data_IF_045955271206
#
_entry.id   IF_045955271206
#
_cell.length_a   1.000
_cell.length_b   1.000
_cell.length_c   1.000
_cell.angle_alpha   90.00
_cell.angle_beta   90.00
_cell.angle_gamma   90.00
#
_symmetry.space_group_name_H-M   'P 1'
#
loop_
_entity.id
_entity.type
_entity.pdbx_description
1 polymer ?
#
# COMPACT_ATOMS: atom_id res chain seq x y z
N UNK A 1 -48.41 45.57 -0.23
CA UNK A 1 -47.22 45.69 -1.25
C UNK A 1 -46.77 44.24 -1.23
N UNK A 2 -46.59 42.97 -1.78
CA UNK A 2 -45.84 42.17 -1.65
C UNK A 2 -45.05 42.08 -2.51
N UNK A 3 -43.61 41.31 -1.81
CA UNK A 3 -42.81 41.04 -2.66
C UNK A 3 -42.71 39.97 -3.40
N UNK A 4 -42.69 39.70 -4.85
CA UNK A 4 -42.64 39.22 -5.37
C UNK A 4 -40.84 38.73 -6.12
N UNK A 5 -40.80 37.82 -4.80
CA UNK A 5 -39.05 37.50 -5.28
C UNK A 5 -39.36 35.97 -6.08
N UNK A 6 -39.10 36.43 -7.38
CA UNK A 6 -39.22 35.50 -8.48
C UNK A 6 -38.62 34.35 -8.23
N UNK A 7 -39.33 33.50 -8.38
CA UNK A 7 -38.95 31.31 -8.11
C UNK A 7 -38.00 31.15 -9.15
N UNK A 8 -38.38 32.07 -10.26
CA UNK A 8 -37.13 31.83 -11.27
C UNK A 8 -35.72 32.59 -11.06
N UNK A 9 -35.43 33.12 -10.29
CA UNK A 9 -33.91 33.45 -9.90
C UNK A 9 -33.60 32.70 -8.62
N UNK A 10 -34.45 32.23 -7.97
CA UNK A 10 -33.85 30.96 -6.86
C UNK A 10 -33.83 29.76 -7.67
N UNK A 11 -34.40 29.14 -8.71
CA UNK A 11 -33.67 28.10 -9.64
C UNK A 11 -32.89 28.50 -10.48
N UNK A 12 -32.61 29.67 -10.62
CA UNK A 12 -31.26 29.81 -11.96
C UNK A 12 -30.11 29.91 -10.98
N UNK A 13 -29.79 30.65 -10.02
CA UNK A 13 -28.71 30.86 -8.69
C UNK A 13 -28.91 29.29 -7.97
N UNK A 14 -29.04 28.11 -7.98
CA UNK A 14 -29.63 26.91 -7.59
C UNK A 14 -28.58 26.24 -8.69
N UNK A 15 -28.95 26.44 -9.68
CA UNK A 15 -28.26 25.82 -10.94
C UNK A 15 -26.71 26.39 -11.56
N UNK A 16 -26.84 27.42 -10.87
CA UNK A 16 -25.59 27.71 -11.16
C UNK A 16 -24.36 27.93 -9.95
N UNK A 17 -25.26 27.69 -8.87
CA UNK A 17 -24.03 27.38 -7.33
C UNK A 17 -23.52 25.54 -7.86
N UNK A 18 -25.04 24.82 -8.06
CA UNK A 18 -24.54 23.37 -8.38
C UNK A 18 -23.30 23.03 -9.53
N UNK A 19 -23.11 23.53 -10.69
CA UNK A 19 -22.49 23.80 -11.71
C UNK A 19 -20.87 24.62 -11.03
N UNK A 20 -21.37 25.33 -10.88
CA UNK A 20 -19.65 25.75 -9.46
C UNK A 20 -19.05 25.43 -8.93
N UNK A 21 -20.00 24.33 -7.71
CA UNK A 21 -19.28 23.09 -6.94
C UNK A 21 -18.71 22.65 -7.46
N UNK A 22 -19.44 21.71 -8.87
CA UNK A 22 -18.71 20.98 -9.38
C UNK A 22 -17.71 21.16 -10.34
N UNK A 23 -17.55 22.43 -10.97
CA UNK A 23 -16.34 22.87 -11.60
C UNK A 23 -15.26 23.26 -10.27
N UNK A 24 -15.39 23.30 -9.41
CA UNK A 24 -14.44 23.60 -8.18
C UNK A 24 -13.83 22.38 -7.80
N UNK A 25 -14.44 21.18 -7.62
CA UNK A 25 -14.37 20.07 -7.24
C UNK A 25 -13.75 19.31 -8.17
N UNK A 26 -13.60 19.61 -9.96
CA UNK A 26 -12.47 19.10 -10.51
C UNK A 26 -11.67 20.02 -10.71
N UNK A 27 -11.31 21.21 -10.74
CA UNK A 27 -10.33 21.73 -10.43
C UNK A 27 -9.38 21.05 -9.31
N UNK A 28 -10.02 21.25 -7.89
CA UNK A 28 -9.32 20.75 -6.75
C UNK A 28 -8.74 19.25 -7.25
N UNK A 29 -9.48 18.13 -7.80
CA UNK A 29 -9.19 16.86 -7.76
C UNK A 29 -7.73 16.79 -9.03
N UNK A 30 -8.07 17.59 -9.98
CA UNK A 30 -7.04 17.92 -10.95
C UNK A 30 -5.69 18.39 -10.34
N UNK A 31 -6.20 19.77 -9.12
CA UNK A 31 -4.43 19.94 -8.64
C UNK A 31 -3.86 18.82 -8.12
N UNK A 32 -4.89 18.32 -6.95
CA UNK A 32 -4.45 16.94 -5.96
C UNK A 32 -3.69 15.59 -6.82
N UNK A 33 -4.48 15.31 -8.36
CA UNK A 33 -3.64 14.32 -8.77
C UNK A 33 -1.93 15.16 -9.42
N UNK A 34 -2.10 16.11 -9.85
CA UNK A 34 -0.89 16.43 -10.88
C UNK A 34 0.14 16.44 -9.47
N UNK A 35 0.11 16.91 -8.14
CA UNK A 35 0.68 16.95 -6.65
C UNK A 35 1.16 15.53 -6.40
N UNK A 36 0.25 14.58 -6.57
CA UNK A 36 0.54 12.99 -6.32
C UNK A 36 1.48 12.60 -7.12
N UNK A 37 1.18 12.80 -8.75
CA UNK A 37 2.49 12.24 -9.94
C UNK A 37 3.19 13.33 -9.59
N UNK A 38 3.32 14.25 -9.16
CA UNK A 38 5.11 14.85 -8.72
C UNK A 38 5.98 14.14 -7.62
N UNK A 39 5.15 13.59 -6.59
CA UNK A 39 6.05 13.18 -5.61
C UNK A 39 5.90 12.01 -5.66
N UNK A 40 5.57 11.17 -6.51
CA UNK A 40 5.54 10.02 -6.71
C UNK A 40 6.49 9.54 -8.10
N UNK A 41 6.94 10.44 -9.14
CA UNK A 41 7.83 10.86 -10.20
C UNK A 41 9.37 11.01 -9.58
N UNK A 42 9.20 11.80 -8.23
CA UNK A 42 10.18 11.77 -7.55
C UNK A 42 10.68 10.68 -6.25
N UNK A 43 9.85 9.92 -5.51
CA UNK A 43 10.13 8.87 -5.14
C UNK A 43 10.65 7.98 -6.07
N UNK A 44 10.37 7.83 -7.11
CA UNK A 44 10.64 6.38 -8.53
C UNK A 44 12.52 7.16 -8.73
N UNK A 45 12.43 8.08 -9.01
CA UNK A 45 13.48 8.67 -9.49
C UNK A 45 14.64 8.70 -8.36
N UNK A 46 14.52 9.50 -7.40
CA UNK A 46 15.67 9.04 -6.36
C UNK A 46 15.73 7.44 -5.93
N UNK A 47 15.01 6.39 -6.31
CA UNK A 47 14.68 5.18 -6.02
C UNK A 47 15.65 4.39 -7.31
N UNK A 48 15.36 4.68 -8.44
CA UNK A 48 15.92 4.07 -9.59
C UNK A 48 17.60 4.57 -9.40
N UNK A 49 17.60 6.10 -9.22
CA UNK A 49 19.53 6.55 -8.97
C UNK A 49 20.20 5.99 -7.76
N UNK A 50 19.45 4.70 -7.06
CA UNK A 50 20.35 4.09 -6.07
C UNK A 50 19.82 2.63 -6.26
N UNK A 51 18.91 1.95 -6.37
CA UNK A 51 18.95 0.82 -6.94
C UNK A 51 18.32 1.02 -8.81
N UNK A 52 19.12 0.57 -9.62
CA UNK A 52 18.88 0.64 -11.14
C UNK A 52 18.28 -0.87 -11.47
N UNK A 53 18.67 -1.35 -10.87
CA UNK A 53 18.02 -2.94 -10.80
C UNK A 53 16.67 -3.43 -10.37
N UNK A 54 16.21 -2.21 -9.52
CA UNK A 54 15.17 -2.74 -8.81
C UNK A 54 13.25 -2.69 -9.49
N UNK A 55 12.83 -3.50 -9.22
CA UNK A 55 11.76 -3.84 -10.06
C UNK A 55 10.32 -3.22 -9.00
N UNK A 56 9.70 -2.79 -10.31
CA UNK A 56 8.34 -2.44 -9.55
C UNK A 56 7.47 -3.32 -9.55
N UNK A 57 6.52 -3.33 -8.85
CA UNK A 57 5.07 -4.29 -8.67
C UNK A 57 4.10 -3.17 -8.52
N UNK A 58 2.90 -3.16 -10.02
CA UNK A 58 2.25 -2.22 -10.24
C UNK A 58 0.85 -2.83 -9.90
N UNK A 59 0.02 -2.58 -9.22
CA UNK A 59 -0.67 -3.45 -8.83
C UNK A 59 -2.54 -2.65 -9.17
N UNK A 60 -3.10 -2.47 -9.80
CA UNK A 60 -4.72 -1.90 -10.42
C UNK A 60 -5.72 -2.91 -9.64
N UNK A 61 -6.74 -2.08 -9.08
CA UNK A 61 -8.00 -1.93 -8.81
C UNK A 61 -8.95 -1.78 -9.63
N UNK A 62 -8.62 -0.98 -11.09
CA UNK A 62 -9.48 -1.14 -12.34
C UNK A 62 -10.63 -1.41 -12.26
N UNK A 63 -10.56 -2.97 -12.42
CA UNK A 63 -11.70 -3.83 -12.60
C UNK A 63 -12.71 -4.17 -11.04
N UNK A 64 -12.40 -3.40 -9.54
CA UNK A 64 -12.96 -3.18 -8.71
C UNK A 64 -13.64 -1.97 -8.83
N UNK A 65 -12.91 -1.11 -9.11
CA UNK A 65 -13.66 0.83 -9.58
C UNK A 65 -14.67 0.62 -10.74
N UNK A 66 -14.65 -0.46 -11.28
CA UNK A 66 -16.13 -0.16 -12.15
C UNK A 66 -16.49 -1.55 -12.07
N UNK A 67 -16.49 -2.27 -11.02
CA UNK A 67 -17.35 -3.12 -10.71
C UNK A 67 -18.50 -2.65 -9.36
N UNK A 68 -17.81 -1.68 -8.83
CA UNK A 68 -18.36 -1.08 -7.58
C UNK A 68 -18.69 0.29 -8.24
N UNK A 69 -19.13 0.49 -9.09
CA UNK A 69 -19.29 1.62 -9.92
C UNK A 69 -19.30 2.73 -9.46
N UNK A 70 -20.85 3.92 -9.23
CA UNK A 70 -21.10 5.40 -8.55
C UNK A 70 -20.75 4.78 -7.44
N UNK A 71 -20.93 3.60 -6.55
CA UNK A 71 -20.53 3.48 -5.33
C UNK A 71 -18.54 4.00 -4.48
N UNK A 72 -18.27 3.99 -5.72
CA UNK A 72 -16.80 3.80 -5.62
C UNK A 72 -16.33 5.26 -4.84
N UNK A 73 -16.64 6.55 -5.02
CA UNK A 73 -16.49 7.75 -4.59
C UNK A 73 -16.53 7.54 -3.03
N UNK A 74 -17.54 6.68 -2.59
CA UNK A 74 -18.06 7.05 -0.99
C UNK A 74 -17.37 5.75 -0.63
N UNK A 75 -16.21 5.23 -1.29
CA UNK A 75 -15.43 3.65 -0.56
C UNK A 75 -14.11 3.88 -0.91
N UNK A 76 -13.72 4.96 -1.75
CA UNK A 76 -12.64 4.56 -2.09
C UNK A 76 -11.49 4.91 -1.27
N UNK A 77 -11.63 6.20 -0.62
CA UNK A 77 -10.53 5.97 0.75
C UNK A 77 -10.49 4.70 1.51
N UNK A 78 -11.88 4.26 1.58
CA UNK A 78 -11.83 2.96 2.82
C UNK A 78 -10.87 2.19 1.94
N UNK A 79 -11.27 1.69 0.40
CA UNK A 79 -10.82 0.75 -0.02
C UNK A 79 -8.59 0.78 -0.36
N UNK A 80 -8.65 2.52 -0.36
CA UNK A 80 -7.05 3.04 -0.59
C UNK A 80 -6.47 2.67 0.70
N UNK A 81 -7.46 2.77 2.29
CA UNK A 81 -6.72 2.33 3.06
C UNK A 81 -6.13 0.68 3.63
N UNK A 82 -7.49 0.13 3.10
CA UNK A 82 -7.45 -1.47 2.81
C UNK A 82 -6.10 -1.86 2.23
N UNK A 83 -6.20 -0.97 1.28
CA UNK A 83 -5.09 -1.33 0.17
C UNK A 83 -3.56 -1.24 0.44
N UNK A 84 -3.40 -0.02 0.63
CA UNK A 84 -2.09 0.73 1.59
C UNK A 84 -1.80 -0.16 2.54
N UNK A 85 -2.66 -0.45 3.90
CA UNK A 85 -2.38 -1.81 5.08
C UNK A 85 -2.42 -2.95 4.44
N UNK A 86 -2.71 -3.11 3.59
CA UNK A 86 -2.63 -4.66 2.97
C UNK A 86 -1.46 -5.00 2.33
N UNK A 87 -1.04 -4.32 1.49
CA UNK A 87 -0.04 -4.07 0.60
C UNK A 87 1.50 -4.20 1.88
N UNK A 88 1.39 -3.12 2.76
CA UNK A 88 2.36 -2.42 3.61
C UNK A 88 2.82 -4.01 4.55
N UNK A 89 1.48 -5.11 4.40
CA UNK A 89 2.35 -6.65 5.71
C UNK A 89 3.13 -6.91 4.67
N UNK A 90 3.18 -7.38 3.54
CA UNK A 90 4.22 -7.41 2.41
C UNK A 90 5.57 -6.89 2.03
N UNK A 91 5.82 -5.63 2.93
CA UNK A 91 7.03 -4.93 2.73
C UNK A 91 7.86 -5.37 3.81
N UNK A 92 9.38 -5.27 3.57
CA UNK A 92 9.99 -4.65 4.57
C UNK A 92 10.68 -3.61 4.82
N UNK A 93 11.38 -3.59 6.10
CA UNK A 93 11.73 -2.30 6.56
C UNK A 93 12.80 -1.66 5.00
N UNK A 94 12.80 -0.67 5.02
CA UNK A 94 13.22 0.29 3.56
C UNK A 94 12.61 0.18 2.28
N UNK A 95 11.17 -0.56 1.75
CA UNK A 95 10.73 -0.81 1.09
C UNK A 95 9.48 0.16 1.45
N UNK A 96 8.69 0.36 0.03
CA UNK A 96 7.63 1.56 0.28
C UNK A 96 6.56 0.87 -0.71
N UNK A 97 5.23 1.28 -0.10
CA UNK A 97 3.68 1.05 -0.97
C UNK A 97 3.44 2.58 -0.93
N UNK A 98 3.60 3.19 -2.62
CA UNK A 98 2.65 4.44 -3.18
C UNK A 98 1.64 4.41 -3.87
N UNK A 99 0.33 5.11 -3.79
CA UNK A 99 -0.71 4.88 -4.44
C UNK A 99 -0.46 6.15 -5.25
N UNK A 100 -1.34 5.74 -6.54
CA UNK A 100 -0.97 6.73 -7.78
C UNK A 100 -2.37 6.59 -8.57
N UNK A 101 -2.59 8.04 -7.98
CA UNK A 101 -4.55 7.99 -8.24
C UNK A 101 -5.56 7.48 -7.64
N UNK A 102 -6.47 6.85 -7.97
CA UNK A 102 -7.59 6.19 -7.33
C UNK A 102 -7.78 4.38 -7.29
N UNK A 103 -6.87 4.15 -8.28
CA UNK A 103 -6.98 2.55 -8.35
C UNK A 103 -5.59 1.63 -8.43
N UNK A 104 -4.27 2.81 -8.44
CA UNK A 104 -2.87 2.07 -9.03
C UNK A 104 -2.02 1.99 -7.19
N UNK A 105 -1.49 1.30 -7.29
CA UNK A 105 -0.59 1.20 -5.77
C UNK A 105 0.77 0.85 -6.53
N UNK A 106 1.61 0.93 -6.55
CA UNK A 106 3.20 0.60 -6.06
C UNK A 106 3.91 0.00 -5.25
N UNK A 107 4.23 -0.80 -5.52
CA UNK A 107 5.31 -2.10 -4.45
C UNK A 107 6.73 -1.29 -5.07
N UNK A 108 7.19 -1.17 -3.97
CA UNK A 108 8.98 -0.42 -4.35
C UNK A 108 9.98 -1.59 -3.22
N UNK A 109 10.58 -2.71 -3.80
CA UNK A 109 11.59 -3.67 -3.09
C UNK A 109 12.55 -3.62 -3.74
N UNK A 110 13.61 -2.16 -3.27
CA UNK A 110 14.35 -2.23 -3.53
C UNK A 110 15.98 -3.32 -3.22
N UNK A 111 15.28 -4.22 -2.21
CA UNK A 111 16.12 -5.24 -1.26
C UNK A 111 16.33 -6.43 -1.70
N UNK A 112 14.77 -7.09 -2.43
CA UNK A 112 14.35 -8.30 -3.38
C UNK A 112 14.69 -8.54 -4.76
N UNK A 113 15.16 -9.70 -5.01
CA UNK A 113 15.59 -10.00 -6.18
C UNK A 113 13.94 -10.57 -7.43
N UNK A 114 14.39 -10.81 -8.46
CA UNK A 114 13.54 -10.39 -9.48
C UNK A 114 12.06 -11.39 -9.02
N UNK A 115 12.40 -12.75 -8.56
CA UNK A 115 11.63 -14.10 -8.21
C UNK A 115 10.88 -13.23 -6.51
N UNK A 116 11.45 -12.52 -6.26
CA UNK A 116 11.23 -13.04 -4.62
C UNK A 116 10.20 -11.41 -4.71
N UNK A 117 10.69 -10.61 -5.49
CA UNK A 117 9.87 -9.38 -6.01
C UNK A 117 8.49 -9.98 -6.49
N UNK A 118 8.73 -10.51 -7.54
CA UNK A 118 7.16 -11.28 -8.38
C UNK A 118 6.50 -12.05 -7.39
N UNK A 119 7.31 -12.61 -6.60
CA UNK A 119 6.30 -13.67 -5.60
C UNK A 119 5.74 -12.83 -4.48
N UNK A 120 6.45 -12.12 -3.86
CA UNK A 120 5.71 -10.95 -3.15
C UNK A 120 4.36 -10.04 -3.28
N UNK A 121 4.40 -9.72 -4.69
CA UNK A 121 3.36 -8.84 -5.30
C UNK A 121 2.17 -9.13 -5.97
N UNK A 122 2.99 -11.12 -5.94
CA UNK A 122 1.43 -11.67 -6.20
C UNK A 122 0.68 -12.45 -5.35
N UNK A 123 1.47 -12.52 -4.21
CA UNK A 123 0.89 -12.77 -2.43
C UNK A 123 0.01 -11.67 -2.23
N UNK A 124 0.47 -10.96 -2.40
CA UNK A 124 0.03 -9.17 -2.14
C UNK A 124 -1.38 -9.01 -2.60
N UNK A 125 -1.38 -9.35 -4.05
CA UNK A 125 -2.23 -8.85 -4.89
C UNK A 125 -3.36 -10.26 -4.52
N UNK A 126 -2.80 -10.97 -4.67
CA UNK A 126 -4.44 -12.40 -4.47
C UNK A 126 -4.79 -12.13 -3.11
N UNK A 127 -3.85 -11.33 -1.73
CA UNK A 127 -4.02 -11.40 -0.40
C UNK A 127 -5.58 -9.99 -0.25
N UNK A 128 -4.69 -9.04 -1.36
CA UNK A 128 -5.61 -7.94 -1.30
C UNK A 128 -6.76 -8.25 -2.69
N UNK A 129 -7.10 -8.99 -3.08
CA UNK A 129 -8.57 -9.31 -3.86
C UNK A 129 -9.39 -10.28 -2.86
N UNK A 130 -8.95 -10.96 -1.92
CA UNK A 130 -9.51 -12.23 -1.30
C UNK A 130 -10.32 -10.78 -0.16
N UNK A 131 -9.30 -9.42 0.10
CA UNK A 131 -9.60 -8.84 1.27
C UNK A 131 -10.97 -8.03 0.74
N UNK A 132 -10.69 -7.37 -0.38
CA UNK A 132 -11.81 -6.48 -1.19
C UNK A 132 -13.30 -8.07 -0.96
N UNK A 133 -13.35 -8.48 -1.23
CA UNK A 133 -14.09 -9.65 -1.79
C UNK A 133 -15.10 -10.02 -0.15
N UNK A 134 -14.11 -10.09 0.63
CA UNK A 134 -14.47 -10.56 2.34
C UNK A 134 -15.14 -9.51 2.83
N UNK A 135 -15.35 -8.27 2.78
CA UNK A 135 -14.90 -7.16 3.28
C UNK A 135 -16.67 -6.90 2.99
N UNK A 136 -17.39 -7.34 1.90
CA UNK A 136 -18.68 -7.23 1.19
C UNK A 136 -18.92 -6.15 0.75
N UNK A 137 -17.72 -5.79 0.12
CA UNK A 137 -18.17 -4.37 -0.64
C UNK A 137 -19.24 -5.18 -1.82
N UNK A 138 -20.35 -4.76 -1.98
CA UNK A 138 -21.61 -5.00 -2.74
C UNK A 138 -21.17 -4.79 -4.62
N UNK A 139 -20.05 -5.72 -4.63
CA UNK A 139 -19.64 -5.71 -5.53
C UNK A 139 -20.24 -6.46 -6.77
N UNK A 140 -21.59 -5.70 -7.70
CA UNK A 140 -21.92 -6.29 -8.53
C UNK A 140 -21.26 -6.85 -9.38
N UNK A 141 -21.39 -8.07 -9.43
CA UNK A 141 -21.15 -8.67 -10.46
C UNK A 141 -21.39 -8.06 -11.93
N UNK A 142 -19.90 -7.44 -12.51
CA UNK A 142 -20.23 -7.13 -13.96
C UNK A 142 -19.78 -8.29 -14.77
N UNK A 143 -21.21 -8.88 -15.60
CA UNK A 143 -21.55 -9.63 -16.23
C UNK A 143 -21.07 -10.97 -15.62
N UNK A 144 -21.66 -11.33 -14.75
CA UNK A 144 -21.26 -13.12 -13.69
C UNK A 144 -19.86 -13.07 -13.55
N UNK A 145 -18.81 -12.00 -13.29
CA UNK A 145 -17.26 -11.89 -13.22
C UNK A 145 -17.30 -11.05 -11.97
N UNK A 146 -16.40 -11.95 -10.92
CA UNK A 146 -15.52 -11.51 -10.02
C UNK A 146 -14.51 -10.40 -10.39
N UNK A 147 -14.81 -9.10 -9.97
CA UNK A 147 -13.56 -8.16 -10.44
C UNK A 147 -12.27 -8.84 -9.93
N UNK A 148 -11.29 -8.77 -10.70
CA UNK A 148 -9.87 -9.49 -10.23
C UNK A 148 -8.85 -8.61 -10.05
N UNK A 149 -8.02 -8.10 -9.16
CA UNK A 149 -6.96 -7.26 -8.96
C UNK A 149 -5.56 -7.99 -10.38
N UNK A 150 -5.40 -6.82 -10.77
CA UNK A 150 -4.07 -6.94 -11.66
C UNK A 150 -2.82 -6.62 -11.32
N UNK A 151 -1.93 -7.43 -12.04
CA UNK A 151 -0.43 -7.10 -11.45
C UNK A 151 0.48 -7.31 -12.71
N UNK A 152 1.74 -6.17 -12.50
CA UNK A 152 2.31 -5.95 -13.52
C UNK A 152 3.64 -6.13 -12.98
N UNK A 153 4.33 -6.81 -13.21
CA UNK A 153 6.20 -6.51 -12.89
C UNK A 153 7.30 -6.15 -13.63
N UNK A 154 7.72 -5.06 -13.38
CA UNK A 154 8.44 -3.97 -14.90
C UNK A 154 9.84 -3.05 -13.72
N UNK A 155 10.56 -3.32 -15.44
CA UNK A 155 11.85 -3.23 -14.78
C UNK A 155 11.89 -1.27 -14.46
N UNK A 156 12.62 -0.92 -13.15
CA UNK A 156 12.27 0.58 -13.26
C UNK A 156 13.08 1.43 -14.07
N UNK A 157 14.34 1.05 -14.76
CA UNK A 157 14.80 1.28 -15.84
C UNK A 157 14.08 1.27 -17.32
N UNK A 158 12.61 0.60 -17.13
CA UNK A 158 12.55 0.69 -18.53
C UNK A 158 11.49 1.31 -18.56
N UNK A 159 10.96 2.17 -17.56
CA UNK A 159 10.54 3.41 -17.17
C UNK A 159 10.51 4.68 -17.10
N UNK A 160 11.89 4.95 -17.84
CA UNK A 160 12.57 6.24 -17.84
C UNK A 160 12.24 7.18 -19.59
N UNK A 161 11.54 8.14 -19.27
CA UNK A 161 11.49 8.73 -20.64
C UNK A 161 13.14 9.52 -21.24
N UNK A 162 12.93 9.89 -22.45
CA UNK A 162 14.26 10.45 -23.23
C UNK A 162 15.05 11.68 -22.08
N UNK A 163 14.41 12.32 -20.55
CA UNK A 163 14.78 13.23 -19.79
C UNK A 163 15.78 12.45 -19.19
N UNK A 164 15.80 11.25 -18.71
CA UNK A 164 16.04 10.88 -17.52
C UNK A 164 15.71 10.19 -16.63
N UNK A 165 13.91 10.76 -15.80
CA UNK A 165 12.95 10.80 -15.68
C UNK A 165 12.07 9.65 -14.90
N UNK A 166 11.18 9.12 -14.43
CA UNK A 166 10.49 8.02 -14.25
C UNK A 166 9.42 8.42 -14.90
N UNK A 167 8.64 8.18 -15.89
CA UNK A 167 7.29 8.65 -16.96
C UNK A 167 6.36 7.47 -15.78
N UNK A 168 5.69 8.61 -15.66
CA UNK A 168 4.55 8.41 -14.63
C UNK A 168 3.15 7.82 -15.45
N UNK A 169 3.16 8.29 -16.65
CA UNK A 169 2.22 7.68 -18.30
C UNK A 169 2.43 6.41 -18.18
N UNK A 170 3.71 6.36 -18.50
CA UNK A 170 4.66 4.67 -18.40
C UNK A 170 3.85 4.01 -17.25
N UNK A 171 3.94 4.15 -16.37
CA UNK A 171 3.32 3.05 -14.89
C UNK A 171 2.15 3.26 -14.90
N UNK A 172 1.52 3.66 -16.05
CA UNK A 172 -0.29 3.52 -15.82
C UNK A 172 -0.36 3.00 -16.96
N UNK A 173 -0.10 2.98 -17.86
CA UNK A 173 0.28 2.53 -18.93
C UNK A 173 0.54 0.83 -18.86
N UNK A 174 1.44 0.82 -18.05
CA UNK A 174 1.70 -0.82 -17.20
C UNK A 174 0.72 -1.36 -16.64
N UNK A 175 0.10 -0.14 -15.92
CA UNK A 175 -1.12 -0.83 -15.28
C UNK A 175 -2.25 -1.49 -15.66
N UNK A 176 -2.29 -0.21 -17.21
CA UNK A 176 -3.47 -1.22 -17.95
C UNK A 176 -3.63 -2.19 -18.49
N UNK A 177 -2.16 -2.68 -18.56
CA UNK A 177 -1.49 -3.72 -19.48
C UNK A 177 -1.17 -5.11 -18.40
N UNK A 178 -1.88 -4.72 -17.08
CA UNK A 178 -1.24 -5.56 -15.95
C UNK A 178 -2.11 -6.78 -15.92
N UNK A 179 -1.50 -8.10 -15.80
CA UNK A 179 -2.42 -9.22 -16.12
C UNK A 179 -3.50 -9.64 -14.36
N UNK A 180 -4.75 -10.15 -14.43
CA UNK A 180 -5.51 -10.56 -13.66
C UNK A 180 -4.88 -11.65 -12.64
N UNK A 181 -4.93 -11.56 -11.82
CA UNK A 181 -4.42 -12.10 -10.68
C UNK A 181 -5.67 -13.27 -9.84
N UNK A 182 -5.26 -13.90 -10.28
CA UNK A 182 -6.74 -15.58 -9.64
C UNK A 182 -5.74 -16.05 -8.72
N UNK A 183 -6.41 -16.45 -7.71
CA UNK A 183 -6.07 -17.20 -6.79
C UNK A 183 -5.88 -18.80 -7.46
N UNK A 184 -4.87 -19.27 -7.44
CA UNK A 184 -5.06 -21.12 -7.89
C UNK A 184 -5.66 -22.14 -7.24
N UNK A 185 -6.86 -22.01 -7.04
CA UNK A 185 -7.08 -22.79 -6.03
C UNK A 185 -6.91 -24.44 -6.10
N UNK A 186 -5.92 -24.92 -5.61
CA UNK A 186 -5.32 -25.96 -5.20
C UNK A 186 -3.71 -25.93 -5.14
N UNK A 187 -2.84 -25.08 -5.18
CA UNK A 187 -1.75 -24.57 -4.68
C UNK A 187 -1.96 -24.68 -2.78
N UNK A 188 -1.44 -25.10 -2.41
CA UNK A 188 -1.74 -25.27 -0.78
C UNK A 188 -0.02 -24.88 -0.64
N UNK A 189 0.66 -23.69 -0.39
CA UNK A 189 1.34 -23.29 -0.17
C UNK A 189 2.63 -23.79 -0.90
N UNK A 190 3.97 -23.43 -0.91
CA UNK A 190 4.88 -23.96 -1.85
C UNK A 190 5.48 -25.23 -1.36
N UNK A 191 5.12 -26.20 -1.72
CA UNK A 191 5.41 -27.45 -1.86
C UNK A 191 6.14 -27.39 -3.62
N UNK A 192 7.39 -27.26 -3.54
CA UNK A 192 8.44 -26.85 -4.85
C UNK A 192 8.45 -28.26 -6.11
N UNK A 193 7.76 -27.66 -7.26
CA UNK A 193 7.78 -28.82 -8.20
C UNK A 193 8.64 -29.54 -8.21
N UNK A 194 8.98 -30.88 -7.81
CA UNK A 194 10.02 -31.70 -8.39
C UNK A 194 9.98 -32.02 -9.43
N UNK A 195 10.56 -31.35 -10.20
CA UNK A 195 11.56 -32.06 -11.09
C UNK A 195 12.12 -33.55 -11.31
N UNK A 196 11.47 -34.09 -11.78
CA UNK A 196 11.03 -35.84 -12.06
C UNK A 196 12.69 -36.16 -12.42
N UNK A 197 12.95 -37.13 -11.00
CA UNK A 197 14.32 -37.77 -10.89
C UNK A 197 15.14 -37.28 -9.66
N UNK A 198 14.59 -36.80 -8.80
CA UNK A 198 15.77 -36.86 -7.58
C UNK A 198 14.33 -37.45 -6.71
N UNK A 199 14.98 -38.71 -5.33
CA UNK A 199 14.50 -39.15 -4.54
C UNK A 199 13.85 -38.16 -3.33
N UNK A 200 13.05 -38.01 -2.64
CA UNK A 200 12.30 -37.36 -1.78
C UNK A 200 13.25 -37.69 -0.28
N UNK A 201 13.62 -36.40 0.12
CA UNK A 201 14.35 -36.03 1.17
C UNK A 201 13.48 -36.72 2.35
N UNK A 202 13.67 -37.53 3.37
CA UNK A 202 12.82 -38.35 4.36
C UNK A 202 12.06 -37.04 5.03
N UNK A 203 10.82 -37.19 5.35
CA UNK A 203 9.98 -36.68 6.13
C UNK A 203 10.54 -36.62 7.57
N UNK A 204 11.69 -36.08 8.26
CA UNK A 204 12.03 -35.42 10.03
C UNK A 204 12.72 -34.23 10.02
N UNK A 205 12.72 -33.27 9.51
CA UNK A 205 13.37 -32.22 9.52
C UNK A 205 13.24 -30.95 9.19
N UNK A 206 12.25 -30.42 10.30
CA UNK A 206 11.99 -28.67 10.23
C UNK A 206 13.44 -28.09 10.63
N UNK A 207 14.03 -28.31 10.01
CA UNK A 207 14.76 -27.04 10.09
C UNK A 207 14.45 -25.54 10.39
N UNK A 208 14.21 -25.01 11.64
CA UNK A 208 14.64 -24.09 12.06
C UNK A 208 15.41 -23.37 11.37
N UNK A 209 14.97 -22.47 9.89
CA UNK A 209 15.85 -21.48 10.35
C UNK A 209 16.04 -20.79 11.58
N UNK A 210 17.02 -20.61 11.88
CA UNK A 210 17.27 -19.75 13.70
C UNK A 210 17.50 -18.15 13.14
N UNK A 211 16.60 -17.59 13.61
CA UNK A 211 16.70 -16.33 12.91
C UNK A 211 17.93 -15.86 14.60
N UNK A 212 18.93 -16.11 13.38
CA UNK A 212 19.89 -15.13 14.45
C UNK A 212 19.41 -14.14 14.16
N UNK A 213 19.22 -13.69 15.72
CA UNK A 213 19.54 -12.67 16.39
C UNK A 213 20.36 -12.05 16.23
N UNK A 214 20.83 -10.61 15.09
CA UNK A 214 21.96 -10.37 14.87
C UNK A 214 22.14 -9.45 16.51
N UNK A 215 23.17 -10.18 17.26
CA UNK A 215 23.90 -9.64 18.35
C UNK A 215 24.80 -8.04 18.14
N UNK A 216 23.86 -6.89 18.44
CA UNK A 216 24.74 -5.93 18.66
C UNK A 216 26.43 -6.07 19.08
N UNK A 217 26.86 -5.53 18.41
CA UNK A 217 28.19 -5.42 18.83
C UNK A 217 28.56 -4.56 20.01
N UNK A 218 28.81 -5.37 21.22
CA UNK A 218 28.99 -4.51 22.51
C UNK A 218 30.45 -4.36 22.47
N UNK A 219 30.42 -2.54 22.13
CA UNK A 219 32.00 -2.50 22.10
C UNK A 219 32.05 -2.44 23.65
N UNK A 220 32.74 -3.29 24.19
CA UNK A 220 33.01 -3.07 25.96
C UNK A 220 33.79 -1.95 26.13
N UNK A 221 34.13 -0.69 26.38
CA UNK A 221 35.05 -0.27 27.32
C UNK A 221 34.81 -0.82 28.73
N UNK A 222 36.25 -0.81 29.46
CA UNK A 222 36.48 -1.65 30.61
C UNK A 222 36.60 -0.10 31.14
N UNK A 223 34.87 0.09 32.14
CA UNK A 223 35.12 1.03 33.13
C UNK A 223 35.32 0.28 34.71
N UNK A 224 36.89 0.77 35.01
CA UNK A 224 36.89 -0.40 36.11
C UNK A 224 36.26 -0.28 37.30
N UNK A 225 36.36 -1.36 37.88
CA UNK A 225 36.18 -1.27 39.40
C UNK A 225 36.39 0.13 40.34
N UNK A 226 35.31 0.67 40.94
CA UNK A 226 35.55 0.72 42.00
C UNK A 226 34.01 1.06 42.77
N UNK A 227 33.89 0.33 44.10
CA UNK A 227 33.06 0.17 45.12
C UNK A 227 32.31 1.99 45.40
N UNK A 228 31.02 1.73 45.84
CA UNK A 228 30.80 3.03 47.24
C UNK A 228 29.17 2.59 47.31
N UNK A 229 29.17 2.39 48.97
CA UNK A 229 27.59 1.88 49.47
C UNK A 229 27.19 3.01 48.64
N UNK A 230 25.72 2.91 48.56
CA UNK A 230 24.28 3.83 48.67
C UNK A 230 23.30 3.04 49.36
N UNK A 231 23.41 3.52 51.13
CA UNK A 231 22.18 3.66 51.92
C UNK A 231 20.22 3.62 51.56
N UNK A 232 20.20 2.61 51.79
CA UNK A 232 18.57 2.43 51.33
C UNK A 232 17.71 3.67 52.07
N UNK A 233 17.20 4.61 50.94
CA UNK A 233 16.07 5.52 51.38
C UNK A 233 15.23 5.31 52.21
N UNK A 234 14.54 5.63 53.04
CA UNK A 234 13.13 5.30 53.74
C UNK A 234 11.57 5.80 52.80
N UNK A 235 10.97 4.99 52.75
CA UNK A 235 9.65 5.46 52.17
C UNK A 235 9.32 6.71 52.28
N UNK A 236 8.04 7.53 52.14
CA UNK A 236 7.43 8.64 51.93
C UNK A 236 6.55 8.55 53.11
N UNK A 237 6.33 9.16 54.42
CA UNK A 237 5.21 9.11 55.12
C UNK A 237 4.18 10.06 55.10
N UNK A 238 3.51 9.83 53.80
CA UNK A 238 1.96 9.76 53.31
C UNK A 238 1.05 10.61 54.50
N UNK A 239 0.71 11.36 55.46
CA UNK A 239 -0.35 11.96 56.60
C UNK A 239 -1.45 12.64 55.08
N UNK A 240 -2.37 12.19 55.21
CA UNK A 240 -3.77 12.54 54.78
C UNK A 240 -3.98 13.97 55.39
N UNK A 241 -4.67 14.89 54.07
CA UNK A 241 -5.17 16.03 54.72
C UNK A 241 -6.29 16.37 55.18
N UNK A 242 -6.35 16.73 56.14
CA UNK A 242 -7.73 16.28 57.25
C UNK A 242 -8.17 17.60 56.64
N UNK A 243 -9.79 17.77 55.78
CA UNK A 243 -11.06 18.53 55.14
C UNK A 243 -10.86 19.27 56.44
N UNK A 244 -11.33 20.30 56.60
CA UNK A 244 -12.34 21.27 57.35
C UNK A 244 -12.04 22.72 57.66
N UNK A 245 -12.53 23.93 57.43
CA UNK A 245 -14.31 23.91 57.07
C UNK A 245 -14.04 25.80 56.49
#
# INVERSE_FOLDING_TARGET
>A
MAEGRSLFGKIRKALFKEKQEEALSEMAASSKSREEETWVALALDDLLKKHPRARLQVISLKDYRIAIGEAWATRANTIRMLSESTLRRHLSQGESCLSQGEDVFLMLMPGADEKESARRGYDAAVQLGQKLVGEKFSTGKVDGVAPDVRLANIALADMVNADGRVDVGAVLAAAEAAVSVKKIEGMGGPKGRLVEGQKPAAKDQWTMVAHERQSRPVEMLPIGQMATDRKKKAEPDWSPISKEK
#
